data_IF_995846655593
#
_entry.id   IF_995846655593
#
_cell.length_a   1.000
_cell.length_b   1.000
_cell.length_c   1.000
_cell.angle_alpha   90.00
_cell.angle_beta   90.00
_cell.angle_gamma   90.00
#
_symmetry.space_group_name_H-M   'P 1'
#
loop_
_entity.id
_entity.type
_entity.pdbx_description
1 polymer ?
#
# COMPACT_ATOMS: atom_id res chain seq x y z
N UNK A 1 8.84 -6.46 -16.55
CA UNK A 1 8.69 -6.46 -15.19
C UNK A 1 8.05 -5.85 -14.05
N UNK A 2 6.42 -6.47 -13.35
CA UNK A 2 6.01 -5.98 -12.87
C UNK A 2 6.11 -6.52 -11.37
N UNK A 3 6.36 -5.33 -10.64
CA UNK A 3 7.05 -5.23 -9.32
C UNK A 3 5.91 -4.36 -8.08
N UNK A 4 5.28 -5.39 -6.93
CA UNK A 4 4.95 -4.37 -5.85
C UNK A 4 5.62 -3.83 -5.05
N UNK A 5 5.46 -2.93 -4.61
CA UNK A 5 5.77 -1.77 -3.56
C UNK A 5 4.80 -1.13 -2.90
N UNK A 6 5.66 -1.57 -1.48
CA UNK A 6 5.21 -1.92 -0.06
C UNK A 6 5.79 -0.13 1.14
N UNK A 7 5.08 0.38 1.15
CA UNK A 7 5.54 1.73 1.96
C UNK A 7 4.26 1.72 3.28
N UNK A 8 5.18 1.46 4.38
CA UNK A 8 4.67 1.70 5.68
C UNK A 8 5.54 2.36 6.53
N UNK A 9 5.10 3.72 7.17
CA UNK A 9 5.78 4.56 7.97
C UNK A 9 4.91 5.29 8.94
N UNK A 10 5.22 5.64 10.07
CA UNK A 10 4.02 6.76 11.22
C UNK A 10 2.61 6.06 10.71
N UNK A 11 2.03 6.69 10.09
CA UNK A 11 0.58 6.61 10.05
C UNK A 11 -0.08 6.39 9.15
N UNK A 12 0.84 6.05 7.69
CA UNK A 12 0.51 5.43 6.23
C UNK A 12 0.75 4.46 6.14
N UNK A 13 -0.37 3.61 5.46
CA UNK A 13 0.27 2.36 4.89
C UNK A 13 0.28 2.87 2.84
N UNK A 14 1.07 2.19 2.27
CA UNK A 14 0.97 2.47 0.82
C UNK A 14 0.95 1.27 -0.02
N UNK A 15 0.43 0.73 -1.01
CA UNK A 15 0.68 -0.12 -1.55
C UNK A 15 0.45 0.16 -3.34
N UNK A 16 1.37 -0.21 -4.29
CA UNK A 16 1.59 0.14 -5.39
C UNK A 16 2.41 -0.95 -6.50
N UNK A 17 1.53 -1.05 -8.07
CA UNK A 17 1.73 -1.98 -8.57
C UNK A 17 2.49 -1.41 -9.71
N UNK A 18 3.64 -1.83 -10.24
CA UNK A 18 4.76 -0.62 -11.69
C UNK A 18 5.02 -2.30 -11.98
N UNK A 19 4.94 -1.65 -13.56
CA UNK A 19 5.15 -2.57 -14.64
C UNK A 19 6.33 -1.88 -15.78
N UNK A 20 6.99 -2.25 -15.64
CA UNK A 20 8.41 -1.47 -15.66
C UNK A 20 8.55 -1.55 -17.27
N UNK A 21 7.77 -2.50 -18.35
CA UNK A 21 7.43 -2.67 -19.47
C UNK A 21 7.15 -1.46 -20.15
N UNK A 22 6.10 -0.84 -19.63
CA UNK A 22 5.44 0.58 -19.83
C UNK A 22 6.15 1.92 -19.18
N UNK A 23 6.48 2.97 -19.85
CA UNK A 23 7.42 3.78 -19.32
C UNK A 23 6.20 4.83 -18.78
N UNK A 24 7.32 5.76 -17.93
CA UNK A 24 6.63 6.82 -17.04
C UNK A 24 5.50 6.71 -16.33
N UNK A 25 4.43 7.30 -16.50
CA UNK A 25 3.12 7.29 -15.57
C UNK A 25 2.41 6.06 -16.01
N UNK A 26 2.05 5.52 -17.04
CA UNK A 26 1.98 4.37 -17.52
C UNK A 26 2.02 3.25 -16.68
N UNK A 27 3.16 2.97 -15.97
CA UNK A 27 3.92 2.23 -15.89
C UNK A 27 3.27 1.96 -14.29
N UNK A 28 2.56 2.98 -13.63
CA UNK A 28 1.70 2.59 -12.25
C UNK A 28 0.39 2.26 -12.87
N UNK A 29 0.68 0.81 -12.73
CA UNK A 29 -0.53 0.42 -12.74
C UNK A 29 -2.15 0.43 -12.11
N UNK A 30 -1.34 0.97 -10.58
CA UNK A 30 -2.51 0.73 -9.61
C UNK A 30 -2.27 0.85 -8.16
N UNK A 31 -2.50 1.96 -7.50
CA UNK A 31 -2.17 2.24 -6.14
C UNK A 31 -3.39 2.45 -4.81
N UNK A 32 -2.71 2.35 -3.61
CA UNK A 32 -3.89 3.09 -2.82
C UNK A 32 -3.24 3.27 -1.58
N UNK A 33 -3.24 3.93 -0.79
CA UNK A 33 -3.14 4.25 0.51
C UNK A 33 -4.23 4.82 1.98
N UNK A 34 -3.55 4.09 2.66
CA UNK A 34 -4.82 3.77 3.94
C UNK A 34 -4.33 4.98 4.40
N UNK A 35 -4.56 5.51 5.41
CA UNK A 35 -3.95 6.88 6.17
C UNK A 35 -4.66 6.83 7.96
N UNK A 36 -3.52 6.73 8.55
CA UNK A 36 -3.84 6.54 10.43
C UNK A 36 -4.39 7.75 10.81
N UNK A 37 -4.40 8.88 10.64
CA UNK A 37 -4.70 10.39 10.90
C UNK A 37 -5.57 10.29 11.71
N UNK A 38 -6.86 9.80 11.55
CA UNK A 38 -8.11 9.94 12.20
C UNK A 38 -7.46 8.88 13.50
N UNK A 39 -7.44 8.16 13.55
CA UNK A 39 -7.07 7.12 14.52
C UNK A 39 -6.30 7.70 15.82
N UNK A 40 -5.01 8.67 15.14
CA UNK A 40 -3.88 9.13 15.45
C UNK A 40 -4.52 10.18 16.60
N UNK A 41 -5.73 11.00 15.87
CA UNK A 41 -5.75 12.15 16.16
C UNK A 41 -6.87 12.35 17.81
N UNK A 42 -7.36 10.92 17.95
CA UNK A 42 -7.53 11.26 19.49
C UNK A 42 -7.02 11.23 20.85
N UNK A 43 -5.69 11.07 20.56
CA UNK A 43 -4.04 10.98 21.00
C UNK A 43 -3.47 12.32 21.17
N UNK A 44 -3.94 13.52 19.59
CA UNK A 44 -2.66 14.45 19.91
C UNK A 44 -1.47 14.32 18.81
N UNK A 45 -1.70 13.17 18.34
CA UNK A 45 -0.53 12.74 17.02
C UNK A 45 -0.11 11.13 17.37
N UNK A 46 0.84 11.00 16.27
CA UNK A 46 1.16 9.40 16.29
C UNK A 46 1.62 9.03 17.23
N UNK A 47 0.77 7.78 17.80
CA UNK A 47 0.79 6.59 18.64
C UNK A 47 1.40 5.73 17.99
N UNK A 48 2.84 5.45 18.19
CA UNK A 48 3.90 4.35 17.52
C UNK A 48 3.36 2.80 17.97
N UNK A 49 2.89 2.38 18.60
CA UNK A 49 2.11 1.22 19.12
C UNK A 49 0.66 0.94 18.23
N UNK A 50 -0.11 1.81 18.30
CA UNK A 50 -1.26 1.97 17.72
C UNK A 50 -1.09 1.88 16.13
N UNK A 51 0.10 2.49 15.44
CA UNK A 51 0.92 2.89 14.47
C UNK A 51 0.98 1.48 13.67
N UNK A 52 2.22 0.48 14.76
CA UNK A 52 2.76 -0.88 14.34
C UNK A 52 1.42 -1.67 13.98
N UNK A 53 0.47 -1.71 14.98
CA UNK A 53 -0.55 -2.57 14.53
C UNK A 53 -1.66 -2.61 13.66
N UNK A 54 -1.72 -1.09 13.26
CA UNK A 54 -2.78 -0.69 12.14
C UNK A 54 -1.87 -1.21 10.80
N UNK A 55 -0.54 -0.99 10.95
CA UNK A 55 -0.15 -1.34 9.47
C UNK A 55 0.07 -2.80 9.40
N UNK A 56 0.50 -3.86 10.78
CA UNK A 56 -0.24 -4.98 10.11
C UNK A 56 -1.73 -5.47 9.93
N UNK A 57 -2.47 -4.82 10.45
CA UNK A 57 -3.81 -5.44 10.72
C UNK A 57 -4.13 -5.02 8.81
N UNK A 58 -4.11 -3.64 8.07
CA UNK A 58 -4.36 -3.18 6.95
C UNK A 58 -3.34 -3.32 5.66
N UNK A 59 -2.03 -3.95 5.91
CA UNK A 59 -1.28 -4.14 4.88
C UNK A 59 -2.25 -5.17 3.71
N UNK A 60 -2.25 -6.75 4.45
CA UNK A 60 -2.75 -7.60 3.35
C UNK A 60 -4.31 -7.06 2.61
N UNK A 61 -4.95 -6.30 3.12
CA UNK A 61 -6.29 -5.67 2.42
C UNK A 61 -6.05 -5.29 1.30
N UNK A 62 -5.05 -4.04 2.05
CA UNK A 62 -4.82 -3.23 0.57
C UNK A 62 -3.83 -3.52 -0.40
N UNK A 63 -3.56 -5.18 -0.08
CA UNK A 63 -2.38 -5.13 -1.01
C UNK A 63 -3.31 -6.23 -1.95
N UNK A 64 -4.49 -7.16 -1.50
CA UNK A 64 -5.61 -7.26 -2.44
C UNK A 64 -6.16 -6.64 -3.11
N UNK A 65 -6.50 -5.12 -2.62
CA UNK A 65 -6.97 -4.32 -3.33
C UNK A 65 -6.60 -3.61 -4.72
N UNK A 66 -5.02 -3.30 -4.57
CA UNK A 66 -4.12 -2.80 -5.32
C UNK A 66 -4.34 -3.82 -6.37
N UNK A 67 -3.89 -5.26 -6.11
CA UNK A 67 -3.90 -6.40 -7.09
C UNK A 67 -5.19 -6.20 -7.90
N UNK A 68 -5.99 -6.38 -7.35
CA UNK A 68 -7.56 -6.44 -8.45
C UNK A 68 -7.70 -5.29 -8.82
N UNK A 69 -7.37 -3.69 -8.32
CA UNK A 69 -7.77 -2.35 -9.81
C UNK A 69 -6.52 -2.96 -10.77
N UNK A 70 -5.54 -3.49 -10.42
CA UNK A 70 -4.18 -3.58 -11.71
C UNK A 70 -4.87 -5.08 -12.16
N UNK A 71 -5.83 -5.74 -11.90
CA UNK A 71 -6.35 -6.70 -12.73
C UNK A 71 -5.50 -7.62 -12.61
N UNK A 72 -4.34 -7.74 -11.66
CA UNK A 72 -3.19 -9.12 -11.03
C UNK A 72 -3.49 -9.92 -10.36
N UNK A 73 -3.08 -11.13 -10.39
CA UNK A 73 -3.07 -11.83 -8.93
C UNK A 73 -1.25 -11.52 -8.66
N UNK A 74 -1.11 -12.60 -7.55
CA UNK A 74 0.03 -12.50 -7.09
C UNK A 74 1.20 -12.81 -7.98
N UNK A 75 0.89 -14.18 -8.48
CA UNK A 75 1.52 -15.02 -9.62
C UNK A 75 1.78 -14.08 -10.65
N UNK A 76 1.35 -13.23 -11.05
CA UNK A 76 1.32 -12.35 -11.88
C UNK A 76 2.86 -10.74 -11.58
N UNK A 77 3.25 -11.09 -10.57
CA UNK A 77 4.43 -10.04 -10.04
C UNK A 77 5.73 -10.71 -10.01
N UNK A 78 6.56 -10.13 -10.55
CA UNK A 78 7.95 -10.48 -10.77
C UNK A 78 8.61 -10.21 -8.99
N UNK A 79 8.55 -9.57 -8.19
CA UNK A 79 9.03 -8.83 -7.25
C UNK A 79 7.77 -8.17 -6.25
#
# INVERSE_FOLDING_TARGET
MRVLGIESSCDETGVAVYDTALSGAAGLRAHAVYSQIALHAEYGGVVPELASRDHVRKLLPLVRQTLAEAGLSVSDLDG
#
